data_IF_177635660245
#
_entry.id   IF_177635660245
#
_cell.length_a   1.000
_cell.length_b   1.000
_cell.length_c   1.000
_cell.angle_alpha   90.00
_cell.angle_beta   90.00
_cell.angle_gamma   90.00
#
_symmetry.space_group_name_H-M   'P 1'
#
loop_
_entity.id
_entity.type
_entity.pdbx_description
1 polymer ?
#
# COMPACT_ATOMS: atom_id res chain seq x y z
N UNK A 1 1.48 2.88 19.47
CA UNK A 1 1.74 3.78 18.30
C UNK A 1 1.89 2.50 17.32
N UNK A 2 0.31 3.14 16.28
CA UNK A 2 0.19 2.61 15.24
C UNK A 2 0.50 3.47 13.99
N UNK A 3 0.79 2.88 12.52
CA UNK A 3 0.92 3.14 11.16
C UNK A 3 -0.49 2.65 10.44
N UNK A 4 -1.10 3.90 10.09
CA UNK A 4 -2.02 3.63 9.46
C UNK A 4 -1.64 3.29 7.58
N UNK A 5 -2.24 2.35 6.77
CA UNK A 5 -1.81 2.07 5.97
C UNK A 5 -3.31 2.26 4.60
N UNK A 6 -3.36 3.35 4.49
CA UNK A 6 -4.70 3.42 3.59
C UNK A 6 -4.24 2.70 2.25
N UNK A 7 -5.73 2.58 1.56
CA UNK A 7 -5.82 2.16 0.24
C UNK A 7 -6.32 3.92 -0.27
N UNK A 8 -7.06 3.94 -1.56
CA UNK A 8 -7.57 4.98 -2.11
C UNK A 8 -8.97 5.59 -1.39
N UNK A 9 -9.06 7.00 -1.75
CA UNK A 9 -10.28 7.44 -0.40
C UNK A 9 -9.87 8.84 -1.39
N UNK A 10 -11.29 9.05 -1.38
CA UNK A 10 -11.72 10.90 -2.14
C UNK A 10 -11.44 11.97 -1.19
N UNK A 11 -10.24 12.41 -0.85
CA UNK A 11 -9.87 13.36 0.32
C UNK A 11 -9.23 14.25 -0.42
N UNK A 12 -9.20 14.46 -1.82
CA UNK A 12 -8.75 15.44 -2.81
C UNK A 12 -7.00 15.68 -2.72
N UNK A 13 -6.97 14.92 -2.12
CA UNK A 13 -5.21 14.54 -2.28
C UNK A 13 -4.71 14.35 -3.53
N UNK A 14 -5.22 13.12 -3.61
CA UNK A 14 -5.06 12.79 -5.46
C UNK A 14 -4.96 13.67 -6.40
N UNK A 15 -5.79 15.14 -6.38
CA UNK A 15 -5.89 16.24 -7.06
C UNK A 15 -4.74 17.09 -6.22
N UNK A 16 -4.49 17.35 -5.46
CA UNK A 16 -3.12 18.13 -5.00
C UNK A 16 -1.93 17.60 -5.02
N UNK A 17 -1.49 15.85 -5.51
CA UNK A 17 -0.49 15.41 -5.85
C UNK A 17 -0.03 16.11 -6.95
N UNK A 18 0.99 16.93 -6.91
CA UNK A 18 1.64 17.84 -8.07
C UNK A 18 1.75 16.70 -9.67
N UNK A 19 1.12 16.45 -10.49
CA UNK A 19 1.70 15.99 -11.67
C UNK A 19 3.06 16.25 -11.73
N UNK A 20 3.70 15.25 -12.42
CA UNK A 20 4.94 15.21 -12.72
C UNK A 20 5.61 16.94 -13.79
N UNK A 21 6.30 17.72 -13.13
CA UNK A 21 6.55 18.96 -14.08
C UNK A 21 6.96 18.72 -14.85
N UNK A 22 7.76 17.76 -15.71
CA UNK A 22 8.19 16.86 -16.93
C UNK A 22 7.73 15.54 -16.78
N UNK A 23 7.09 15.00 -18.08
CA UNK A 23 7.15 13.91 -18.72
C UNK A 23 8.51 13.28 -18.78
N UNK A 24 8.84 11.94 -18.94
CA UNK A 24 10.00 11.23 -19.25
C UNK A 24 9.57 10.31 -20.75
N UNK A 25 9.14 10.53 -21.99
CA UNK A 25 9.34 10.12 -23.21
C UNK A 25 9.51 8.33 -22.53
N UNK A 26 10.82 8.06 -22.58
CA UNK A 26 11.20 6.50 -22.38
C UNK A 26 10.34 5.43 -21.38
N UNK A 27 9.76 6.61 -20.52
CA UNK A 27 8.96 5.67 -19.16
C UNK A 27 7.30 6.09 -19.57
N UNK A 28 6.79 6.79 -21.18
CA UNK A 28 6.04 6.51 -21.40
C UNK A 28 4.74 4.77 -20.96
N UNK A 29 5.60 3.91 -21.76
CA UNK A 29 4.90 2.38 -21.57
C UNK A 29 4.43 2.21 -20.18
N UNK A 30 4.91 2.41 -18.77
CA UNK A 30 4.69 1.92 -18.26
C UNK A 30 3.88 3.07 -17.05
N UNK A 31 4.17 4.24 -18.01
CA UNK A 31 2.69 5.21 -17.52
C UNK A 31 1.77 5.11 -17.61
N UNK A 32 1.47 4.00 -18.61
CA UNK A 32 0.36 4.06 -19.02
C UNK A 32 -0.33 2.13 -18.74
N UNK A 33 0.82 2.03 -18.01
CA UNK A 33 0.24 0.67 -17.24
C UNK A 33 -0.37 0.99 -16.16
N UNK A 34 -0.48 2.38 -15.10
CA UNK A 34 -0.46 2.36 -13.82
C UNK A 34 -1.94 2.60 -13.56
N UNK A 35 -2.88 2.94 -14.55
CA UNK A 35 -4.68 2.56 -14.27
C UNK A 35 -4.64 1.89 -13.88
N UNK A 36 -4.31 0.19 -14.68
CA UNK A 36 -4.65 -1.69 -14.14
C UNK A 36 -3.84 -1.98 -13.06
N UNK A 37 -2.56 -1.15 -12.39
CA UNK A 37 -1.96 -1.84 -11.78
C UNK A 37 -2.55 -1.89 -10.03
N UNK A 38 -3.41 -0.79 -9.71
CA UNK A 38 -4.34 -0.95 -8.72
C UNK A 38 -5.94 -1.04 -8.35
N UNK A 39 -6.23 -1.32 -7.49
CA UNK A 39 -7.76 -0.92 -6.86
C UNK A 39 -8.39 0.61 -6.98
N UNK A 40 -8.57 1.80 -8.12
CA UNK A 40 -8.73 2.91 -7.32
C UNK A 40 -10.25 2.93 -6.85
N UNK A 41 -10.88 1.94 -6.56
CA UNK A 41 -12.12 1.69 -5.66
C UNK A 41 -11.89 3.11 -4.24
N UNK A 42 -12.73 3.84 -4.67
CA UNK A 42 -12.35 4.88 -3.18
C UNK A 42 -13.35 4.20 -2.07
N UNK A 43 -12.21 4.02 -0.55
CA UNK A 43 -12.99 3.16 0.43
C UNK A 43 -13.99 4.48 1.14
N UNK A 44 -14.68 3.31 2.32
CA UNK A 44 -15.47 4.24 2.65
C UNK A 44 -14.93 5.43 4.14
N UNK A 45 -14.03 6.38 3.71
CA UNK A 45 -13.78 7.48 4.80
C UNK A 45 -14.06 7.65 6.01
N UNK A 46 -15.64 8.27 6.18
CA UNK A 46 -16.13 8.23 7.66
C UNK A 46 -15.85 6.17 8.37
N UNK A 47 -15.63 5.41 7.43
CA UNK A 47 -15.46 3.80 8.15
C UNK A 47 -14.17 4.31 8.92
N UNK A 48 -13.15 4.68 8.00
CA UNK A 48 -11.41 4.84 8.43
C UNK A 48 -11.65 5.44 9.68
N UNK A 49 -11.98 6.56 9.29
CA UNK A 49 -11.81 7.75 10.53
C UNK A 49 -12.04 6.97 12.04
N UNK A 50 -13.77 6.15 11.97
CA UNK A 50 -13.92 5.84 12.86
C UNK A 50 -13.23 4.72 13.72
N UNK A 51 -12.60 3.84 12.93
CA UNK A 51 -11.85 3.01 12.81
C UNK A 51 -10.43 3.24 13.38
N UNK A 52 -9.60 4.46 13.39
CA UNK A 52 -8.76 4.94 13.57
C UNK A 52 -9.04 5.64 15.02
N UNK A 53 -9.81 6.09 15.03
CA UNK A 53 -10.25 6.77 16.48
C UNK A 53 -10.23 4.94 17.37
N UNK A 54 -11.38 4.06 16.81
CA UNK A 54 -11.47 2.92 17.70
C UNK A 54 -10.41 1.97 18.44
N UNK A 55 -8.91 2.72 17.87
CA UNK A 55 -8.07 1.59 18.19
C UNK A 55 -7.04 2.75 18.82
N UNK A 56 -7.34 4.29 19.07
CA UNK A 56 -6.33 4.82 19.70
C UNK A 56 -6.69 4.90 21.28
N UNK A 57 -5.17 4.74 22.09
CA UNK A 57 -4.90 4.63 23.42
C UNK A 57 -5.67 2.60 23.72
N UNK A 58 -5.67 2.53 22.74
CA UNK A 58 -5.67 0.72 23.14
C UNK A 58 -4.71 0.10 23.77
N UNK A 59 -3.83 -1.13 24.66
CA UNK A 59 -2.87 -0.99 24.58
C UNK A 59 -2.81 -2.55 23.85
N UNK A 60 -3.55 -2.91 23.33
CA UNK A 60 -3.15 -4.02 22.03
C UNK A 60 -3.67 -3.44 20.96
N UNK A 61 -3.29 -2.12 20.52
CA UNK A 61 -3.79 -1.23 19.17
C UNK A 61 -2.44 -2.30 17.89
N UNK A 62 -2.85 -2.41 17.06
CA UNK A 62 -1.64 -3.25 16.21
C UNK A 62 -0.80 -2.09 15.87
N UNK A 63 0.26 -2.09 15.54
CA UNK A 63 1.48 -1.79 15.11
C UNK A 63 0.98 -0.99 13.23
N UNK A 64 0.23 -2.23 12.60
CA UNK A 64 -0.22 -1.81 11.12
C UNK A 64 -1.67 -1.88 10.99
N UNK A 65 -2.28 -0.37 10.77
CA UNK A 65 -3.49 -0.59 10.16
C UNK A 65 -3.74 -0.05 8.90
N UNK A 66 -4.17 -1.50 8.42
CA UNK A 66 -4.48 -1.24 6.37
C UNK A 66 -6.31 -0.61 6.75
N UNK A 67 -6.37 0.34 6.12
CA UNK A 67 -7.69 0.76 5.78
C UNK A 67 -8.41 0.81 4.52
N UNK A 68 -9.53 0.63 3.39
CA UNK A 68 -9.83 0.63 2.79
C UNK A 68 -9.62 -0.69 1.82
N UNK A 69 -9.57 -0.41 0.22
CA UNK A 69 -9.47 -1.38 -0.64
C UNK A 69 -7.59 -1.37 -0.93
N UNK A 70 -7.44 -3.11 -1.22
CA UNK A 70 -6.43 -3.11 -2.04
C UNK A 70 -5.24 -3.95 -0.66
N UNK A 71 -6.23 -4.76 0.30
CA UNK A 71 -5.31 -5.22 1.03
C UNK A 71 -5.26 -7.31 0.59
N UNK A 72 -5.62 -7.79 -0.19
CA UNK A 72 -5.23 -8.75 -0.73
C UNK A 72 -3.95 -8.35 -2.01
N UNK A 73 -3.79 -7.37 -2.59
CA UNK A 73 -2.90 -7.37 -3.01
C UNK A 73 -1.50 -6.77 -2.09
N UNK A 74 -1.74 -6.06 -1.11
CA UNK A 74 -0.66 -6.07 -0.03
C UNK A 74 -0.31 -7.43 0.35
N UNK A 75 -1.35 -8.52 0.88
CA UNK A 75 -1.10 -9.90 1.25
C UNK A 75 -0.05 -10.61 -0.07
N UNK A 76 -0.53 -10.45 -1.32
CA UNK A 76 0.01 -10.86 -2.14
C UNK A 76 1.22 -10.55 -2.31
N UNK A 77 1.87 -9.54 -2.15
CA UNK A 77 2.99 -9.16 -2.13
C UNK A 77 3.89 -9.11 -1.12
N UNK A 78 3.33 -9.39 0.30
CA UNK A 78 4.24 -10.03 1.48
C UNK A 78 4.67 -11.59 1.02
N UNK A 79 3.73 -12.16 0.34
CA UNK A 79 3.67 -13.86 0.19
C UNK A 79 4.80 -13.35 -1.13
N UNK A 80 4.96 -13.27 -2.29
CA UNK A 80 5.85 -13.29 -2.95
C UNK A 80 7.03 -13.11 -2.78
N UNK A 81 7.15 -11.94 -1.83
CA UNK A 81 8.59 -11.68 -1.02
C UNK A 81 9.06 -12.83 -0.32
N UNK A 82 8.07 -13.53 0.35
CA UNK A 82 8.66 -14.57 1.22
C UNK A 82 9.14 -16.06 0.68
N UNK A 83 8.21 -15.88 -0.88
CA UNK A 83 8.44 -16.85 -1.77
C UNK A 83 9.78 -16.71 -2.35
N UNK A 84 10.36 -15.63 -2.65
CA UNK A 84 11.43 -15.19 -3.62
C UNK A 84 12.44 -15.77 -2.24
N UNK A 85 12.91 -15.24 -0.80
CA UNK A 85 13.64 -15.29 0.07
C UNK A 85 13.83 -16.78 0.39
N UNK A 86 12.53 -17.82 0.36
CA UNK A 86 12.39 -19.05 0.39
C UNK A 86 13.46 -19.73 -0.92
N UNK A 87 13.34 -19.14 -2.02
CA UNK A 87 14.04 -19.92 -3.00
C UNK A 87 15.33 -19.26 -3.36
N UNK A 88 15.37 -18.50 -2.79
CA UNK A 88 17.51 -17.73 -2.70
C UNK A 88 17.65 -18.04 -1.31
N UNK A 89 17.23 -18.96 -0.24
CA UNK A 89 17.60 -19.32 0.59
C UNK A 89 19.31 -20.09 1.04
N UNK A 90 19.60 -20.47 0.18
CA UNK A 90 21.14 -21.09 0.29
C UNK A 90 22.28 -20.18 -0.10
N UNK A 91 21.83 -18.81 -1.10
CA UNK A 91 22.45 -17.62 -0.84
C UNK A 91 22.44 -17.26 0.36
N UNK A 92 21.14 -16.67 1.10
CA UNK A 92 21.51 -16.45 2.71
C UNK A 92 22.19 -16.91 3.52
N UNK A 93 22.08 -18.36 2.88
CA UNK A 93 22.75 -19.78 4.16
C UNK A 93 24.43 -19.75 3.60
N UNK A 94 24.86 -19.20 2.67
CA UNK A 94 26.26 -18.59 2.30
C UNK A 94 27.13 -17.92 2.85
N UNK A 95 26.25 -16.65 3.26
CA UNK A 95 26.99 -15.86 4.75
C UNK A 95 26.71 -15.65 6.03
N UNK A 96 26.14 -17.03 6.65
CA UNK A 96 26.34 -17.18 8.19
C UNK A 96 27.78 -17.66 8.50
#
# INVERSE_FOLDING_TARGET
>A
MTIVEPGVFKTGLGESAVQPSRTIDAYAAAAHQLPGLYDWTPGNLEGAARTIVSIADRPDAPLRLYVGHGLDDVRRHYHHRLDEWAASEHLTRATL
#
